data_IF_172853107870
#
_entry.id   IF_172853107870
#
_cell.length_a   1.000
_cell.length_b   1.000
_cell.length_c   1.000
_cell.angle_alpha   90.00
_cell.angle_beta   90.00
_cell.angle_gamma   90.00
#
_symmetry.space_group_name_H-M   'P 1'
#
loop_
_entity.id
_entity.type
_entity.pdbx_description
1 polymer ?
#
# COMPACT_ATOMS: atom_id res chain seq x y z
N UNK A 1 -17.98 -15.20 -18.66
CA UNK A 1 -17.92 -13.89 -17.70
C UNK A 1 -17.95 -13.89 -16.57
N UNK A 2 -16.74 -14.29 -15.76
CA UNK A 2 -16.81 -14.18 -14.51
C UNK A 2 -16.59 -12.95 -13.44
N UNK A 3 -17.05 -12.56 -12.25
CA UNK A 3 -17.22 -11.66 -11.51
C UNK A 3 -15.72 -11.58 -10.59
N UNK A 4 -15.08 -10.59 -9.96
CA UNK A 4 -14.00 -10.74 -9.01
C UNK A 4 -14.79 -10.63 -7.73
N UNK A 5 -14.32 -11.82 -6.78
CA UNK A 5 -15.07 -11.59 -5.70
C UNK A 5 -14.76 -10.55 -5.06
N UNK A 6 -16.11 -10.08 -4.30
CA UNK A 6 -16.54 -8.81 -3.16
C UNK A 6 -15.64 -8.56 -2.22
N UNK A 7 -15.10 -9.65 -1.26
CA UNK A 7 -14.19 -10.14 -0.59
C UNK A 7 -12.99 -10.93 -0.95
N UNK A 8 -11.54 -9.90 -1.14
CA UNK A 8 -10.44 -11.12 -0.58
C UNK A 8 -9.87 -11.44 -1.78
N UNK A 9 -8.96 -11.69 -2.70
CA UNK A 9 -8.01 -11.81 -3.31
C UNK A 9 -6.71 -12.09 -1.92
N UNK A 10 -6.87 -13.80 -1.45
CA UNK A 10 -6.26 -13.37 -0.03
C UNK A 10 -4.80 -14.20 -0.27
N UNK A 11 -4.21 -14.98 -1.43
CA UNK A 11 -3.49 -15.38 -1.99
C UNK A 11 -3.10 -15.20 -3.44
N UNK A 12 -1.31 -15.60 -3.16
CA UNK A 12 -0.61 -15.17 -4.61
C UNK A 12 -1.20 -15.24 -5.68
N UNK A 13 -2.10 -17.39 -5.37
CA UNK A 13 -2.75 -17.98 -6.29
C UNK A 13 -3.92 -17.54 -7.01
N UNK A 14 -4.88 -16.59 -6.02
CA UNK A 14 -5.95 -15.60 -6.41
C UNK A 14 -5.79 -14.27 -7.36
N UNK A 15 -4.45 -13.99 -7.22
CA UNK A 15 -4.04 -12.86 -7.55
C UNK A 15 -3.78 -13.23 -9.62
N UNK A 16 -2.87 -14.39 -9.21
CA UNK A 16 -2.17 -14.84 -10.10
C UNK A 16 -3.30 -15.58 -11.36
N UNK A 17 -4.49 -15.88 -10.50
CA UNK A 17 -5.82 -16.83 -11.64
C UNK A 17 -6.92 -15.46 -12.08
N UNK A 18 -6.90 -14.73 -11.28
CA UNK A 18 -7.79 -13.60 -12.04
C UNK A 18 -7.01 -12.44 -12.74
N UNK A 19 -5.30 -12.44 -12.83
CA UNK A 19 -4.63 -11.83 -13.71
C UNK A 19 -5.04 -12.89 -15.14
N UNK A 20 -4.65 -13.75 -15.09
CA UNK A 20 -4.63 -15.13 -16.12
C UNK A 20 -5.80 -14.54 -16.87
N UNK A 21 -7.26 -14.80 -16.35
CA UNK A 21 -8.57 -14.48 -16.87
C UNK A 21 -8.59 -13.82 -17.44
N UNK A 22 -8.19 -12.05 -16.93
CA UNK A 22 -8.54 -11.04 -17.53
C UNK A 22 -7.86 -10.79 -18.62
N UNK A 23 -6.57 -11.12 -18.90
CA UNK A 23 -5.53 -10.93 -19.99
C UNK A 23 -6.34 -11.96 -20.89
N UNK A 24 -6.90 -12.78 -21.11
CA UNK A 24 -7.65 -13.30 -21.91
C UNK A 24 -8.78 -12.97 -22.12
N UNK A 25 -9.29 -12.20 -21.34
CA UNK A 25 -10.91 -11.12 -21.54
C UNK A 25 -11.68 -12.28 -20.79
N UNK A 26 -11.68 -13.04 -20.18
CA UNK A 26 -13.10 -13.84 -19.28
C UNK A 26 -13.59 -13.11 -18.08
N UNK A 27 -12.73 -11.99 -17.64
CA UNK A 27 -13.28 -11.15 -16.98
C UNK A 27 -13.81 -9.54 -17.29
N UNK A 28 -15.37 -9.24 -16.90
CA UNK A 28 -16.15 -8.35 -17.58
C UNK A 28 -15.07 -7.05 -17.10
N UNK A 29 -15.38 -6.25 -18.02
CA UNK A 29 -14.71 -4.78 -18.01
C UNK A 29 -14.84 -4.15 -16.53
N UNK A 30 -15.86 -4.17 -15.48
CA UNK A 30 -15.60 -3.86 -14.27
C UNK A 30 -15.19 -5.12 -13.22
N UNK A 31 -14.84 -5.79 -13.04
CA UNK A 31 -14.11 -7.04 -12.60
C UNK A 31 -12.40 -6.59 -13.11
N UNK A 32 -11.83 -6.43 -14.32
CA UNK A 32 -10.49 -5.76 -14.24
C UNK A 32 -10.13 -4.85 -13.63
N UNK A 33 -11.60 -3.65 -13.49
CA UNK A 33 -10.81 -2.72 -12.86
C UNK A 33 -11.11 -2.69 -11.43
N UNK A 34 -11.85 -3.76 -10.76
CA UNK A 34 -11.42 -4.27 -9.28
C UNK A 34 -10.39 -4.56 -9.29
N UNK A 35 -9.97 -5.81 -9.93
CA UNK A 35 -8.63 -6.49 -10.14
C UNK A 35 -7.44 -5.59 -10.10
N UNK A 36 -7.50 -4.65 -10.79
CA UNK A 36 -6.86 -3.28 -10.84
C UNK A 36 -6.44 -2.58 -9.62
N UNK A 37 -7.58 -2.24 -8.56
CA UNK A 37 -7.92 -1.60 -7.19
C UNK A 37 -7.29 -2.30 -6.39
N UNK A 38 -7.36 -3.94 -6.68
CA UNK A 38 -6.66 -4.84 -5.34
C UNK A 38 -5.02 -4.49 -5.51
N UNK A 39 -4.61 -4.69 -7.40
CA UNK A 39 -3.13 -4.64 -7.39
C UNK A 39 -2.32 -2.91 -7.03
N UNK A 40 -3.25 -2.31 -7.18
CA UNK A 40 -2.55 -0.85 -6.43
C UNK A 40 -3.12 -0.67 -5.23
N UNK A 41 -3.75 -1.21 -4.51
CA UNK A 41 -3.53 -1.88 -2.87
C UNK A 41 -3.04 -1.94 -2.42
N UNK A 42 -2.29 -2.98 -2.92
CA UNK A 42 -0.91 -3.63 -2.35
C UNK A 42 0.23 -3.19 -2.74
N UNK A 43 0.29 -2.26 -3.85
CA UNK A 43 1.52 -1.39 -3.68
C UNK A 43 1.93 -0.42 -3.00
N UNK A 44 0.17 0.34 -2.90
CA UNK A 44 -0.20 1.77 -1.90
C UNK A 44 0.38 1.08 -0.90
N UNK A 45 -0.35 0.16 -0.08
CA UNK A 45 -0.08 -0.34 1.57
C UNK A 45 0.91 -0.97 1.57
N UNK A 46 2.02 -0.93 0.78
CA UNK A 46 3.43 -1.37 1.79
C UNK A 46 4.07 -0.47 2.37
N UNK A 47 3.64 0.88 2.53
CA UNK A 47 4.04 1.95 3.67
C UNK A 47 3.64 2.15 4.65
N UNK A 48 4.74 2.30 5.71
CA UNK A 48 4.46 2.59 6.84
C UNK A 48 5.17 3.69 7.26
N UNK A 49 4.22 4.57 8.90
CA UNK A 49 5.04 5.28 9.26
C UNK A 49 6.00 4.93 10.10
N UNK A 50 7.17 4.48 10.42
CA UNK A 50 8.43 4.81 11.35
C UNK A 50 8.82 6.24 12.33
N UNK A 51 8.64 5.74 13.27
CA UNK A 51 9.11 7.20 14.08
C UNK A 51 10.93 7.42 13.75
N UNK A 52 10.62 8.72 13.47
CA UNK A 52 12.11 8.87 13.21
C UNK A 52 12.92 9.71 14.26
N UNK A 53 12.65 10.88 14.08
CA UNK A 53 13.25 12.03 15.63
C UNK A 53 11.60 13.05 16.38
N UNK A 54 12.59 13.78 17.42
CA UNK A 54 11.65 14.34 17.95
C UNK A 54 12.27 15.63 17.79
N UNK A 55 11.26 16.88 16.84
CA UNK A 55 11.23 18.24 16.71
C UNK A 55 11.27 19.08 17.90
N UNK A 56 12.37 19.85 17.74
CA UNK A 56 11.96 21.07 18.63
C UNK A 56 10.97 21.78 18.19
N UNK A 57 10.55 22.98 19.17
CA UNK A 57 9.76 24.03 18.94
C UNK A 57 9.98 25.02 18.04
N UNK A 58 9.04 25.31 17.05
CA UNK A 58 8.90 25.84 15.27
C UNK A 58 9.65 24.91 14.89
N UNK A 59 10.08 23.65 14.65
CA UNK A 59 11.13 23.19 13.80
C UNK A 59 9.89 22.37 12.85
N UNK A 60 10.35 22.74 11.12
CA UNK A 60 9.53 22.54 10.06
C UNK A 60 10.05 20.45 9.92
N UNK A 61 9.17 20.13 9.83
CA UNK A 61 9.59 18.44 9.29
C UNK A 61 10.84 18.69 7.99
N UNK A 62 11.42 17.25 7.97
CA UNK A 62 11.96 17.08 7.22
C UNK A 62 11.56 16.68 5.35
N UNK A 63 10.23 16.87 5.32
CA UNK A 63 9.82 16.70 3.93
C UNK A 63 8.19 17.12 4.56
N UNK A 64 7.80 17.21 2.95
CA UNK A 64 6.21 16.88 3.09
C UNK A 64 5.77 16.13 3.67
N UNK A 65 3.68 15.76 3.76
CA UNK A 65 3.24 14.66 3.32
C UNK A 65 3.27 14.25 2.03
N UNK A 66 3.42 12.91 1.43
CA UNK A 66 3.08 11.81 2.78
C UNK A 66 4.27 11.28 3.10
N UNK A 67 5.73 12.00 2.47
CA UNK A 67 7.41 11.03 3.01
C UNK A 67 7.41 11.53 4.03
N UNK A 68 6.78 12.31 4.76
CA UNK A 68 7.09 12.59 6.49
C UNK A 68 5.59 13.21 7.21
N UNK A 69 5.46 12.86 8.43
CA UNK A 69 4.49 13.60 9.28
C UNK A 69 4.82 13.63 10.95
N UNK A 70 4.00 14.87 10.69
CA UNK A 70 4.15 15.48 12.27
C UNK A 70 3.04 15.05 13.01
N UNK A 71 3.13 13.92 14.36
CA UNK A 71 1.79 13.83 15.59
C UNK A 71 2.72 14.60 16.76
N UNK A 72 1.71 14.85 17.50
CA UNK A 72 1.55 15.48 18.86
C UNK A 72 1.62 14.36 19.90
N UNK A 73 2.73 13.64 20.28
CA UNK A 73 2.28 12.59 21.64
C UNK A 73 2.31 13.08 22.92
N UNK A 74 1.41 12.78 23.80
CA UNK A 74 1.49 12.90 24.90
C UNK A 74 2.64 11.59 25.99
N UNK A 75 3.43 12.42 26.05
CA UNK A 75 4.16 11.44 27.32
C UNK A 75 3.73 11.50 28.60
N UNK A 76 2.85 10.26 29.14
CA UNK A 76 2.12 10.56 30.06
C UNK A 76 3.01 9.92 31.75
N UNK A 77 4.21 9.84 31.53
CA UNK A 77 4.82 9.66 32.65
C UNK A 77 5.71 11.49 32.69
N UNK A 78 5.80 11.92 31.19
CA UNK A 78 6.43 13.57 31.82
C UNK A 78 5.47 14.58 31.76
N UNK A 79 4.66 14.43 31.61
CA UNK A 79 3.09 14.83 31.42
C UNK A 79 3.37 16.32 30.31
N UNK A 80 3.81 15.79 29.72
CA UNK A 80 4.45 16.58 28.25
C UNK A 80 4.03 16.40 26.94
N UNK A 81 3.77 17.13 26.12
CA UNK A 81 3.43 17.03 24.84
C UNK A 81 4.92 16.92 23.87
N UNK A 82 5.16 15.78 23.06
CA UNK A 82 6.01 15.71 22.45
C UNK A 82 6.07 16.24 21.15
N UNK A 83 6.98 16.57 19.83
CA UNK A 83 6.09 16.69 18.57
C UNK A 83 6.86 15.96 17.94
N UNK A 84 6.35 14.86 17.40
CA UNK A 84 7.27 13.58 17.14
C UNK A 84 6.89 13.55 15.26
N UNK A 85 7.98 14.00 14.59
CA UNK A 85 8.39 13.42 13.03
C UNK A 85 8.76 11.71 13.01
N UNK A 86 7.68 11.12 11.53
CA UNK A 86 7.30 9.94 10.82
C UNK A 86 7.78 10.12 10.07
N UNK A 87 8.87 9.25 9.39
CA UNK A 87 9.30 9.04 8.27
C UNK A 87 8.10 7.91 7.79
N UNK A 88 7.96 8.15 6.59
CA UNK A 88 7.22 6.81 5.49
C UNK A 88 8.02 6.32 4.86
N UNK A 89 7.96 4.82 5.54
CA UNK A 89 9.17 3.97 4.48
C UNK A 89 8.42 2.51 4.00
N UNK A 90 8.87 1.86 3.50
CA UNK A 90 8.96 0.53 3.10
C UNK A 90 8.09 -0.41 4.13
N UNK A 91 7.61 -1.03 4.34
CA UNK A 91 7.84 -1.82 5.33
C UNK A 91 7.81 -3.72 5.12
N UNK A 92 8.76 -4.62 5.78
CA UNK A 92 9.09 -5.80 5.28
C UNK A 92 7.91 -6.94 5.17
N UNK A 93 7.27 -6.35 6.11
CA UNK A 93 6.04 -6.96 6.39
C UNK A 93 4.99 -6.82 5.78
N UNK A 94 4.70 -5.60 5.35
CA UNK A 94 3.60 -5.73 4.02
C UNK A 94 2.70 -6.41 3.26
N UNK A 95 1.29 -6.89 3.17
CA UNK A 95 0.94 -7.79 2.03
C UNK A 95 1.60 -8.07 0.89
N UNK A 96 2.19 -7.28 0.20
CA UNK A 96 2.73 -7.18 -1.00
C UNK A 96 3.34 -8.33 -1.00
N UNK A 97 4.33 -8.51 0.03
CA UNK A 97 5.63 -8.92 0.22
C UNK A 97 5.35 -10.50 0.77
N UNK A 98 4.41 -10.13 2.40
CA UNK A 98 3.93 -11.35 2.73
C UNK A 98 3.11 -12.90 1.40
N UNK A 99 3.09 -11.94 0.30
CA UNK A 99 2.33 -12.65 -0.70
C UNK A 99 3.29 -13.15 -1.73
N UNK A 100 4.60 -12.85 -1.12
CA UNK A 100 5.99 -13.37 -2.35
C UNK A 100 5.67 -12.24 -3.55
N UNK A 101 4.96 -11.04 -3.64
CA UNK A 101 5.69 -10.47 -4.73
C UNK A 101 6.29 -9.27 -4.54
N UNK A 102 7.65 -8.91 -5.66
CA UNK A 102 8.33 -7.53 -5.76
C UNK A 102 6.81 -6.60 -6.10
N UNK A 103 7.84 -5.38 -5.94
CA UNK A 103 7.35 -3.93 -6.66
C UNK A 103 6.52 -4.13 -7.93
N UNK A 104 8.15 -5.20 -8.80
CA UNK A 104 8.14 -4.39 -10.00
C UNK A 104 7.06 -5.53 -10.87
N UNK A 105 6.67 -6.84 -10.01
CA UNK A 105 5.34 -8.16 -10.47
C UNK A 105 4.27 -7.37 -10.45
N UNK A 106 4.05 -6.37 -9.39
CA UNK A 106 2.88 -5.58 -9.15
C UNK A 106 2.58 -4.73 -10.29
N UNK A 107 3.75 -3.77 -10.74
CA UNK A 107 3.54 -2.57 -11.24
C UNK A 107 3.63 -3.22 -12.42
N UNK A 108 4.11 -4.67 -13.19
CA UNK A 108 3.51 -4.94 -14.47
C UNK A 108 2.28 -5.57 -14.25
N UNK A 109 1.82 -5.93 -13.29
CA UNK A 109 0.39 -6.45 -13.42
C UNK A 109 -1.01 -5.51 -13.42
N UNK A 110 -0.55 -4.25 -13.28
CA UNK A 110 -1.27 -3.24 -13.31
C UNK A 110 -1.13 -2.82 -14.58
N UNK A 111 -0.24 -2.56 -15.55
CA UNK A 111 0.22 -2.19 -16.87
C UNK A 111 -1.05 -3.46 -17.65
N UNK A 112 -0.19 -4.58 -17.59
CA UNK A 112 -1.25 -5.65 -18.22
C UNK A 112 -2.51 -5.43 -18.22
N UNK A 113 -3.16 -5.10 -17.29
CA UNK A 113 -4.71 -4.71 -16.86
C UNK A 113 -5.10 -3.35 -17.42
N UNK A 114 -4.59 -2.35 -17.92
CA UNK A 114 -4.54 -0.80 -18.64
C UNK A 114 -4.07 -0.88 -19.95
N UNK A 115 -4.28 -1.93 -20.43
CA UNK A 115 -3.80 -2.73 -21.85
C UNK A 115 -4.94 -3.56 -22.56
N UNK A 116 -5.60 -3.93 -21.27
CA UNK A 116 -6.72 -4.94 -21.32
C UNK A 116 -7.67 -3.99 -22.04
#
# INVERSE_FOLDING_TARGET
MQGVPRYGLRTRADYDLLQGLALQGEVRPQGVTRLKQHWQGLLSGRFVYMRDRVLADGESPDGPMPDYRVLEIEDEDAGTVERVQFQRTESPDAEIFRLGYSVAEVEQAITDLESV
#
